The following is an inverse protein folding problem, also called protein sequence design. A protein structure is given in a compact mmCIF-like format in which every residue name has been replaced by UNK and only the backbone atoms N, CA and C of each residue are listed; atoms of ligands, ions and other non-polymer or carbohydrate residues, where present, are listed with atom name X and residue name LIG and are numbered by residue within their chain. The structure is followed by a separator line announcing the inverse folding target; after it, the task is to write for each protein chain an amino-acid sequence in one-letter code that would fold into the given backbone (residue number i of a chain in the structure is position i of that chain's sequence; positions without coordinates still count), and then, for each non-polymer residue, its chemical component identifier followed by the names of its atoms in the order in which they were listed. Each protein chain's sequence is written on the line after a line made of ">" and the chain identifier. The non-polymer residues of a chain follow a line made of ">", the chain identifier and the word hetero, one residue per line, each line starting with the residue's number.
data_IF_267115981445
#
_entry.id   IF_267115981445
#
_cell.length_a   1.000
_cell.length_b   1.000
_cell.length_c   1.000
_cell.angle_alpha   90.00
_cell.angle_beta   90.00
_cell.angle_gamma   90.00
#
_symmetry.space_group_name_H-M   'P 1'
#
loop_
_entity.id
_entity.type
_entity.pdbx_description
1 polymer ?
#
# COMPACT_ATOMS: atom_id res chain seq x y z
N UNK A 1 14.00 12.37 -1.03
CA UNK A 1 13.91 13.54 -1.91
C UNK A 1 14.09 14.93 -0.88
N UNK A 2 14.75 15.02 -0.86
CA UNK A 2 14.73 17.16 -0.09
C UNK A 2 14.15 17.68 -1.19
N UNK A 3 13.41 19.06 -0.43
CA UNK A 3 12.71 19.86 -1.24
C UNK A 3 13.84 21.11 -1.95
N UNK A 4 15.56 20.76 -1.57
CA UNK A 4 16.32 21.58 -1.83
C UNK A 4 16.59 21.75 -3.26
N UNK A 5 15.84 20.36 -4.33
CA UNK A 5 16.12 20.64 -5.23
C UNK A 5 15.14 21.88 -6.41
N UNK A 6 13.89 22.12 -5.34
CA UNK A 6 13.15 22.56 -5.43
C UNK A 6 12.88 24.13 -5.31
N UNK A 7 14.24 25.02 -4.55
CA UNK A 7 14.94 25.95 -4.11
C UNK A 7 15.63 26.65 -5.15
N UNK A 8 15.90 25.67 -6.25
CA UNK A 8 16.91 25.99 -6.74
C UNK A 8 16.11 26.80 -8.10
N UNK A 9 15.02 26.31 -8.25
CA UNK A 9 13.82 25.95 -9.60
C UNK A 9 12.72 27.18 -9.23
N UNK A 10 12.22 26.99 -8.16
CA UNK A 10 11.16 28.09 -8.05
C UNK A 10 11.20 29.01 -6.81
N UNK A 11 13.01 29.41 -6.72
CA UNK A 11 13.70 30.26 -5.18
C UNK A 11 12.88 30.32 -4.20
N UNK A 12 12.18 29.09 -3.27
CA UNK A 12 11.66 28.90 -2.58
C UNK A 12 12.47 28.53 -1.93
N UNK A 13 12.86 28.78 -0.15
CA UNK A 13 13.10 28.49 1.11
C UNK A 13 12.66 26.65 1.18
N UNK A 14 13.52 26.05 0.67
CA UNK A 14 13.25 24.39 0.82
C UNK A 14 13.06 23.74 2.43
N UNK A 15 13.33 24.23 3.40
CA UNK A 15 13.27 23.87 4.70
C UNK A 15 12.32 24.53 5.02
N UNK A 16 11.84 25.59 4.75
CA UNK A 16 10.70 25.92 5.44
C UNK A 16 9.35 25.61 4.64
N UNK A 17 9.46 25.54 2.81
CA UNK A 17 8.30 24.54 2.05
C UNK A 17 8.26 23.20 2.78
N UNK A 18 9.55 22.54 2.95
CA UNK A 18 9.36 20.52 3.76
C UNK A 18 8.45 20.87 4.81
N UNK A 19 8.93 21.92 5.93
CA UNK A 19 8.06 21.81 7.07
C UNK A 19 6.64 22.07 7.08
N UNK A 20 6.50 23.40 6.02
CA UNK A 20 5.02 23.72 5.57
C UNK A 20 3.96 22.37 4.70
N UNK A 21 4.87 21.81 4.24
CA UNK A 21 4.74 20.49 3.31
C UNK A 21 4.12 19.60 4.28
N UNK A 22 4.71 19.50 5.27
CA UNK A 22 4.50 18.37 6.42
C UNK A 22 3.42 18.53 7.58
N UNK A 23 3.58 19.56 7.80
CA UNK A 23 2.98 20.06 9.16
C UNK A 23 1.67 20.86 8.47
N UNK A 24 1.56 21.59 7.76
CA UNK A 24 0.64 21.96 7.30
C UNK A 24 -0.27 21.34 5.93
N UNK A 25 0.33 21.56 4.78
CA UNK A 25 -0.41 21.22 3.13
C UNK A 25 -0.43 19.88 2.92
N UNK A 26 -0.21 18.88 3.59
CA UNK A 26 0.18 17.86 2.67
C UNK A 26 -0.90 16.48 3.69
N UNK A 27 -1.79 17.26 4.40
CA UNK A 27 -2.50 16.80 5.62
C UNK A 27 -2.40 15.49 6.62
N UNK A 28 -0.66 15.47 6.29
CA UNK A 28 -0.39 14.24 7.03
C UNK A 28 -0.52 14.24 8.17
N UNK A 29 -0.63 15.38 9.16
CA UNK A 29 -0.86 15.59 11.00
C UNK A 29 -2.35 14.85 11.22
N UNK A 30 -3.29 15.13 10.41
CA UNK A 30 -4.84 14.66 9.88
C UNK A 30 -5.17 13.54 9.48
N UNK A 31 -3.68 12.60 9.13
CA UNK A 31 -4.41 11.32 8.30
C UNK A 31 -4.86 10.70 9.38
N UNK A 32 -6.24 9.87 8.94
CA UNK A 32 -6.30 8.69 9.73
C UNK A 32 -5.28 7.40 10.11
N UNK A 33 -5.12 7.29 9.26
CA UNK A 33 -3.94 6.04 9.41
C UNK A 33 -2.64 6.34 9.98
N UNK A 34 -2.38 7.59 10.70
CA UNK A 34 -1.08 8.19 11.06
C UNK A 34 -0.17 7.41 12.10
N UNK A 35 -1.32 6.73 13.16
CA UNK A 35 -0.51 6.25 13.96
C UNK A 35 -0.45 4.83 13.80
N UNK A 36 -0.83 4.04 12.61
CA UNK A 36 -0.56 2.36 12.29
C UNK A 36 0.32 2.98 11.19
N UNK A 37 0.50 3.77 10.46
CA UNK A 37 1.03 3.81 8.48
C UNK A 37 2.52 3.54 8.57
N UNK A 38 3.29 3.18 9.56
CA UNK A 38 4.22 2.76 10.38
C UNK A 38 4.77 1.13 9.60
N UNK A 39 3.07 0.61 9.87
CA UNK A 39 3.55 -0.75 9.91
C UNK A 39 2.32 -1.48 8.87
N UNK A 40 1.59 -0.82 8.22
CA UNK A 40 0.34 -0.85 7.46
C UNK A 40 0.02 0.40 6.81
N UNK A 41 -0.86 0.11 5.58
CA UNK A 41 -2.17 1.39 5.32
C UNK A 41 -2.80 0.67 4.46
N UNK A 42 -4.29 0.81 4.07
CA UNK A 42 -5.41 0.30 3.51
C UNK A 42 -5.88 1.48 2.71
N UNK A 43 -5.85 0.95 1.42
CA UNK A 43 -7.43 1.77 0.89
C UNK A 43 -8.07 1.15 0.12
N UNK A 44 -9.40 0.61 0.87
CA UNK A 44 -10.32 -0.51 0.38
C UNK A 44 -11.30 0.07 -0.86
N UNK A 45 -11.12 0.97 -1.45
CA UNK A 45 -11.85 1.63 -1.98
C UNK A 45 -11.10 1.29 -3.57
N UNK A 46 -9.52 1.35 -3.56
CA UNK A 46 -8.73 0.86 -4.65
C UNK A 46 -9.47 -0.77 -5.18
N UNK A 47 -9.78 -1.74 -4.20
CA UNK A 47 -10.12 -2.84 -4.20
C UNK A 47 -10.40 -3.10 -6.03
N UNK A 48 -10.31 -4.23 -6.52
CA UNK A 48 -10.19 -4.51 -8.28
C UNK A 48 -10.72 -6.00 -8.28
N UNK A 49 -11.12 -6.68 -9.17
CA UNK A 49 -10.81 -8.16 -9.60
C UNK A 49 -9.79 -8.67 -9.85
N UNK A 50 -8.75 -7.78 -10.17
CA UNK A 50 -7.66 -8.26 -10.47
C UNK A 50 -6.60 -7.52 -9.53
N UNK A 51 -6.04 -8.20 -8.77
CA UNK A 51 -4.71 -7.68 -7.69
C UNK A 51 -3.66 -8.29 -8.00
N UNK A 52 -2.46 -7.62 -7.68
CA UNK A 52 -1.33 -7.94 -7.89
C UNK A 52 -0.87 -7.50 -6.44
N UNK A 53 0.35 -9.07 -5.94
CA UNK A 53 1.31 -8.76 -4.39
C UNK A 53 2.44 -8.73 -4.80
N UNK A 54 3.58 -8.27 -4.67
CA UNK A 54 4.98 -7.87 -4.86
C UNK A 54 5.52 -7.38 -3.30
N UNK A 55 6.51 -8.09 -2.99
CA UNK A 55 7.68 -7.60 -1.64
C UNK A 55 8.79 -7.11 -2.53
N UNK A 56 8.58 -5.81 -1.83
CA UNK A 56 9.95 -5.09 -2.20
C UNK A 56 10.58 -4.34 -1.08
N UNK A 57 11.90 -4.80 -1.39
CA UNK A 57 13.03 -4.25 0.00
C UNK A 57 13.30 -2.36 -0.35
N UNK A 58 12.77 -1.80 0.29
CA UNK A 58 12.94 -0.03 0.72
C UNK A 58 14.52 -0.03 1.22
N UNK A 59 14.68 1.02 1.03
CA UNK A 59 16.20 1.42 1.13
C UNK A 59 16.72 0.79 3.15
N UNK A 60 17.53 0.69 3.36
CA UNK A 60 17.69 -0.18 4.51
C UNK A 60 17.91 -1.18 5.26
N UNK A 61 16.93 -1.81 4.09
CA UNK A 61 16.61 -3.40 4.00
C UNK A 61 15.67 -3.94 4.98
N UNK A 62 14.92 -3.00 4.93
CA UNK A 62 13.06 -3.04 5.34
C UNK A 62 12.33 -3.70 4.03
N UNK A 63 11.76 -5.15 4.39
CA UNK A 63 11.29 -5.28 3.41
C UNK A 63 9.48 -4.74 3.75
N UNK A 64 8.69 -4.82 2.52
CA UNK A 64 7.20 -4.56 2.71
C UNK A 64 6.60 -5.08 1.86
N UNK A 65 5.42 -5.57 1.93
CA UNK A 65 4.87 -6.15 1.14
C UNK A 65 3.13 -5.13 0.14
N UNK A 66 3.09 -5.03 -1.52
CA UNK A 66 2.11 -3.98 -1.37
C UNK A 66 1.67 -4.92 -2.58
N UNK A 67 -0.06 -4.62 -1.97
CA UNK A 67 -1.38 -5.00 -2.58
C UNK A 67 -1.25 -3.97 -3.70
N UNK A 68 -1.59 -4.24 -5.43
CA UNK A 68 -1.90 -3.24 -5.93
C UNK A 68 -3.40 -4.08 -7.09
N UNK A 69 -3.89 -2.80 -7.46
CA UNK A 69 -5.29 -3.28 -8.40
C UNK A 69 -4.68 -2.90 -9.54
N UNK A 70 -4.75 -4.32 -10.63
CA UNK A 70 -3.62 -4.29 -11.63
C UNK A 70 -4.89 -3.69 -13.17
N UNK A 71 -6.16 -3.79 -12.48
CA UNK A 71 -7.52 -2.69 -14.13
C UNK A 71 -7.08 -1.75 -14.08
N UNK A 72 -6.38 -0.67 -12.52
CA UNK A 72 -5.86 0.52 -12.74
C UNK A 72 -4.80 0.70 -13.44
N UNK A 73 -4.10 0.39 -14.28
CA UNK A 73 -3.14 0.17 -14.70
C UNK A 73 -2.08 1.06 -14.50
N UNK A 74 -1.58 1.35 -12.56
CA UNK A 74 -0.68 2.06 -12.11
C UNK A 74 -1.51 3.35 -12.01
N UNK A 75 -2.40 3.48 -12.60
CA UNK A 75 -3.00 5.05 -12.37
C UNK A 75 -3.24 5.81 -11.02
N UNK A 76 -3.91 6.47 -10.63
CA UNK A 76 -4.52 6.66 -9.24
C UNK A 76 -5.58 5.81 -9.22
N UNK A 77 -5.52 5.70 -7.34
CA UNK A 77 -6.47 4.54 -7.15
C UNK A 77 -5.59 2.96 -7.45
N UNK A 78 -4.49 3.34 -7.81
CA UNK A 78 -4.15 1.29 -7.77
C UNK A 78 -3.50 0.75 -6.94
N UNK A 79 -3.28 1.33 -5.97
CA UNK A 79 -2.62 1.33 -3.98
C UNK A 79 -3.72 0.51 -3.43
N UNK A 80 -3.73 -0.63 -3.29
CA UNK A 80 -4.94 -1.40 -1.98
C UNK A 80 -4.27 -1.40 -1.09
N UNK A 81 -3.17 -2.21 -0.15
CA UNK A 81 -2.65 -2.41 0.83
C UNK A 81 -1.03 -2.00 0.88
N UNK A 82 -0.64 -1.36 1.59
CA UNK A 82 1.34 -1.71 2.03
C UNK A 82 1.53 -2.09 3.66
N UNK A 83 2.03 -3.36 3.55
CA UNK A 83 2.60 -3.50 4.74
C UNK A 83 3.64 -3.99 5.11
N UNK A 84 4.74 -3.51 5.95
CA UNK A 84 5.77 -3.53 6.59
C UNK A 84 6.14 -5.15 7.07
N UNK A 85 7.36 -5.73 6.40
CA UNK A 85 7.48 -7.35 6.19
C UNK A 85 6.80 -8.06 5.59
N UNK A 86 7.12 -9.45 5.42
CA UNK A 86 6.73 -10.50 4.15
C UNK A 86 6.05 -11.64 4.68
N UNK A 87 6.23 -10.97 6.27
CA UNK A 87 5.61 -12.28 6.96
C UNK A 87 3.78 -12.63 6.62
N UNK A 88 3.61 -13.96 5.48
CA UNK A 88 2.04 -13.83 5.07
C UNK A 88 0.92 -14.06 6.32
N UNK A 89 0.82 -13.94 7.37
CA UNK A 89 -0.09 -13.85 8.76
C UNK A 89 -0.02 -12.22 9.20
N UNK A 90 0.66 -11.82 8.90
CA UNK A 90 0.62 -10.28 8.83
C UNK A 90 -0.48 -9.44 8.03
N UNK A 91 0.40 -9.51 6.80
CA UNK A 91 -0.54 -9.18 5.47
C UNK A 91 -2.08 -9.94 5.47
N UNK A 92 -1.65 -11.20 6.01
CA UNK A 92 -3.73 -11.80 5.86
C UNK A 92 -4.39 -10.63 7.15
N UNK A 93 -3.59 -10.57 8.03
CA UNK A 93 -3.90 -10.03 9.10
C UNK A 93 -4.59 -8.36 8.86
N UNK A 94 -3.86 -8.03 7.89
CA UNK A 94 -4.59 -6.42 7.58
C UNK A 94 -5.36 -6.60 6.11
N UNK A 95 -5.35 -7.55 5.56
CA UNK A 95 -6.26 -7.59 4.02
C UNK A 95 -7.98 -8.23 4.90
N UNK A 96 -7.69 -8.72 5.65
CA UNK A 96 -9.03 -9.11 6.53
C UNK A 96 -9.96 -8.05 7.40
N UNK A 97 -9.44 -6.74 7.17
CA UNK A 97 -10.07 -5.55 7.43
C UNK A 97 -10.86 -5.32 6.50
N UNK A 98 -10.67 -5.22 5.37
CA UNK A 98 -11.54 -5.03 4.25
C UNK A 98 -12.31 -6.27 4.35
N UNK A 99 -13.91 -5.76 3.99
CA UNK A 99 -15.10 -6.40 4.11
C UNK A 99 -15.23 -7.13 2.89
N UNK A 100 -15.66 -8.19 3.26
CA UNK A 100 -16.00 -10.02 2.95
C UNK A 100 -16.67 -9.20 1.62
N UNK A 101 -17.23 -8.52 0.94
CA UNK A 101 -17.52 -8.30 0.12
C UNK A 101 -16.74 -8.04 -1.17
N UNK A 102 -16.36 -6.73 -1.10
CA UNK A 102 -14.88 -6.54 -1.98
C UNK A 102 -13.91 -7.95 -1.87
N UNK A 103 -13.14 -8.33 -0.86
CA UNK A 103 -12.51 -9.38 -0.92
C UNK A 103 -13.03 -10.62 -1.94
N UNK A 104 -14.17 -11.12 -1.71
CA UNK A 104 -15.03 -12.04 -2.71
C UNK A 104 -15.32 -11.74 -4.34
N UNK A 105 -15.13 -9.84 -4.50
CA UNK A 105 -15.24 -9.80 -6.20
C UNK A 105 -14.09 -10.12 -6.64
N UNK A 106 -12.92 -10.17 -5.57
CA UNK A 106 -11.44 -10.79 -6.69
C UNK A 106 -11.59 -11.50 -7.67
N UNK A 107 -11.40 -12.02 -8.96
CA UNK A 107 -11.34 -12.90 -9.85
C UNK A 107 -10.11 -13.54 -9.27
N UNK A 108 -8.99 -12.65 -9.72
CA UNK A 108 -7.30 -13.20 -9.57
C UNK A 108 -6.44 -12.09 -8.86
N UNK A 109 -5.21 -12.73 -8.40
CA UNK A 109 -4.53 -12.55 -7.91
C UNK A 109 -3.16 -12.40 -8.76
N UNK A 110 -2.23 -11.87 -8.50
CA UNK A 110 -0.67 -12.22 -8.97
C UNK A 110 0.29 -11.94 -8.22
N UNK A 111 0.97 -13.45 -8.13
CA UNK A 111 2.44 -12.84 -6.90
C UNK A 111 3.31 -12.71 -7.75
N UNK A 112 4.32 -12.18 -7.58
CA UNK A 112 5.81 -12.29 -7.72
C UNK A 112 6.10 -13.68 -7.34
N UNK A 113 7.13 -14.28 -8.06
CA UNK A 113 7.72 -15.90 -7.94
C UNK A 113 8.48 -15.85 -6.71
N UNK A 114 9.14 -14.30 -6.33
CA UNK A 114 10.24 -14.04 -4.70
C UNK A 114 8.91 -13.75 -3.63
N UNK A 115 7.92 -13.66 -3.62
CA UNK A 115 6.75 -13.71 -2.66
C UNK A 115 6.34 -14.91 -1.84
N UNK A 116 6.97 -14.89 -0.63
CA UNK A 116 6.80 -15.75 0.34
C UNK A 116 5.25 -16.26 1.01
N UNK A 117 4.36 -15.12 0.06
CA UNK A 117 3.26 -15.40 0.72
C UNK A 117 2.19 -16.11 -0.38
N UNK A 118 2.51 -16.88 -0.81
CA UNK A 118 1.71 -17.97 -1.31
C UNK A 118 0.96 -18.65 -0.95
N UNK A 119 0.87 -18.37 0.47
CA UNK A 119 -0.62 -19.11 0.96
C UNK A 119 -1.42 -18.15 1.14
N UNK A 120 -1.61 -17.10 0.89
CA UNK A 120 -2.60 -16.11 0.68
C UNK A 120 -3.84 -16.09 0.15
N UNK A 121 -3.70 -17.11 -1.28
CA UNK A 121 -4.35 -17.49 -2.14
C UNK A 121 -5.58 -18.58 -2.22
N UNK A 122 -5.44 -19.53 -1.29
CA UNK A 122 -6.27 -20.34 -0.88
C UNK A 122 -6.86 -20.39 0.28
N UNK A 123 -7.13 -19.18 1.06
CA UNK A 123 -7.98 -18.67 2.07
C UNK A 123 -8.56 -17.88 2.30
N UNK A 124 -8.52 -17.08 1.49
CA UNK A 124 -9.12 -15.36 1.81
C UNK A 124 -9.51 -14.74 1.30
N UNK A 125 -9.47 -14.81 -0.33
CA UNK A 125 -9.92 -13.97 -1.70
C UNK A 125 -10.72 -15.19 -2.42
N UNK A 126 -10.94 -16.66 -2.08
CA UNK A 126 -11.87 -17.31 -2.42
C UNK A 126 -12.91 -17.37 -1.72
N UNK A 127 -13.89 -17.44 -2.21
CA UNK A 127 -15.27 -18.32 -1.84
C UNK A 127 -14.83 -19.81 -1.41
N UNK A 128 -15.01 -20.14 0.24
CA UNK A 128 -14.68 -21.70 0.21
C UNK A 128 -16.02 -22.23 -0.70
N UNK A 129 -15.61 -23.26 -1.21
CA UNK A 129 -16.54 -23.82 -1.71
C UNK A 129 -17.74 -24.16 -1.20
N UNK A 130 -19.10 -24.06 -1.29
CA UNK A 130 -20.18 -25.17 -0.47
C UNK A 130 -20.70 -25.71 -1.32
#
# INVERSE_FOLDING_TARGET
>A
MTCRTLEEFYHIDGHTFEKQYKEVLSGYRNWEQLSHAGEWMLFPENMGPYLAIDETSLSNGELYTFVTNRDACTRECSLVAVVAGTKSEDVIAVLQRIDEESRYAVKEVTLDLRCRCVRLYGLHFLKPAV
#
